data_IF_778935856190
#
_entry.id   IF_778935856190
#
_cell.length_a   1.000
_cell.length_b   1.000
_cell.length_c   1.000
_cell.angle_alpha   90.00
_cell.angle_beta   90.00
_cell.angle_gamma   90.00
#
_symmetry.space_group_name_H-M   'P 1'
#
loop_
_entity.id
_entity.type
_entity.pdbx_description
1 polymer ?
#
# COMPACT_ATOMS: atom_id res chain seq x y z
N UNK A 1 6.57 -3.07 -11.48
CA UNK A 1 6.82 -3.22 -10.11
C UNK A 1 6.31 -2.22 -9.04
N UNK A 2 6.84 -0.88 -9.30
CA UNK A 2 7.40 0.40 -8.30
C UNK A 2 5.89 0.70 -7.67
N UNK A 3 4.98 0.45 -8.79
CA UNK A 3 3.52 1.20 -8.21
C UNK A 3 2.84 0.28 -7.24
N UNK A 4 3.15 -1.04 -6.97
CA UNK A 4 2.60 -1.25 -6.02
C UNK A 4 2.99 -2.37 -4.86
N UNK A 5 4.57 -2.85 -5.48
CA UNK A 5 5.69 -2.53 -4.20
C UNK A 5 6.28 -1.66 -3.65
N UNK A 6 6.14 -0.60 -4.16
CA UNK A 6 6.54 0.90 -3.56
C UNK A 6 5.25 2.06 -3.04
N UNK A 7 5.26 2.39 -4.41
CA UNK A 7 4.28 3.82 -4.02
C UNK A 7 2.72 3.56 -3.33
N UNK A 8 2.85 2.65 -3.44
CA UNK A 8 1.27 2.46 -2.96
C UNK A 8 1.90 2.25 -1.27
N UNK A 9 2.68 1.76 -0.74
CA UNK A 9 3.05 1.87 0.94
C UNK A 9 3.69 3.04 0.57
N UNK A 10 4.55 4.07 0.39
CA UNK A 10 5.00 5.16 0.21
C UNK A 10 3.95 6.76 0.02
N UNK A 11 2.31 5.86 0.14
CA UNK A 11 1.76 7.40 0.12
C UNK A 11 0.43 6.35 1.33
N UNK A 12 0.14 5.34 1.23
CA UNK A 12 -0.71 4.64 2.41
C UNK A 12 0.09 5.00 4.19
N UNK A 13 1.43 4.72 3.99
CA UNK A 13 2.04 4.55 5.67
C UNK A 13 2.44 6.21 5.94
N UNK A 14 2.46 7.52 5.31
CA UNK A 14 2.46 8.75 5.72
C UNK A 14 1.09 9.06 6.30
N UNK A 15 0.21 8.58 5.21
CA UNK A 15 -1.11 8.96 5.22
C UNK A 15 -1.81 8.59 6.29
N UNK A 16 -1.40 7.17 6.95
CA UNK A 16 -1.31 6.83 7.93
C UNK A 16 -0.89 6.96 9.48
N UNK A 17 -0.09 8.16 8.82
CA UNK A 17 0.73 8.48 10.05
C UNK A 17 0.90 9.83 9.91
N UNK A 18 -0.38 10.27 9.19
CA UNK A 18 -0.50 11.76 9.40
C UNK A 18 0.90 12.93 8.88
N UNK A 19 1.75 12.46 8.19
CA UNK A 19 2.82 12.81 7.57
C UNK A 19 2.77 13.31 5.90
N UNK A 20 1.33 13.91 5.43
CA UNK A 20 1.43 14.59 4.25
C UNK A 20 1.10 15.64 4.99
N UNK A 21 1.44 16.24 3.57
CA UNK A 21 1.37 17.94 3.66
C UNK A 21 0.11 18.66 4.07
N UNK A 22 -0.75 19.23 5.24
CA UNK A 22 -1.50 19.96 5.42
C UNK A 22 -1.80 21.07 4.82
N UNK A 23 -2.96 21.17 3.93
CA UNK A 23 -3.14 22.33 3.37
C UNK A 23 -3.66 23.67 4.11
N UNK A 24 -3.76 25.07 3.82
CA UNK A 24 -3.94 25.89 4.51
C UNK A 24 -5.41 26.17 5.37
N UNK A 25 -6.35 25.66 4.15
CA UNK A 25 -7.14 25.41 4.86
C UNK A 25 -8.35 23.68 5.88
N UNK A 26 -7.02 23.15 5.64
CA UNK A 26 -7.24 21.79 6.44
C UNK A 26 -6.59 21.36 7.47
N UNK A 27 -6.76 20.80 8.63
CA UNK A 27 -6.34 20.67 9.26
C UNK A 27 -6.46 18.97 10.55
N UNK A 28 -5.24 18.54 10.45
CA UNK A 28 -4.63 17.23 10.94
C UNK A 28 -5.58 16.35 11.92
N UNK A 29 -6.14 17.35 13.06
CA UNK A 29 -6.94 16.56 13.97
C UNK A 29 -8.36 16.31 13.73
N UNK A 30 -8.35 16.96 12.04
CA UNK A 30 -9.67 15.66 11.26
C UNK A 30 -9.31 14.47 10.37
N UNK A 31 -8.46 14.28 10.74
CA UNK A 31 -7.59 13.39 10.21
C UNK A 31 -7.91 11.95 11.12
N UNK A 32 -9.01 11.60 11.37
CA UNK A 32 -9.59 10.19 11.62
C UNK A 32 -8.75 9.06 11.59
N UNK A 33 -8.30 8.90 10.10
CA UNK A 33 -7.19 7.65 9.73
C UNK A 33 -5.67 7.62 10.34
N UNK A 34 -5.48 8.81 10.68
CA UNK A 34 -3.74 9.38 11.32
C UNK A 34 -3.53 8.95 12.63
N UNK A 35 -3.96 7.34 12.84
CA UNK A 35 -3.47 6.69 14.02
C UNK A 35 -2.47 5.75 14.01
N UNK A 36 -1.31 6.08 13.57
CA UNK A 36 0.19 5.10 13.69
C UNK A 36 0.31 6.38 13.68
N UNK A 37 0.60 6.82 14.88
CA UNK A 37 1.36 8.36 15.34
C UNK A 37 1.72 7.93 16.93
N UNK A 38 2.79 8.52 17.48
CA UNK A 38 3.74 8.44 18.65
C UNK A 38 3.74 7.37 18.77
N UNK A 39 3.67 6.80 20.44
CA UNK A 39 3.62 5.50 20.54
C UNK A 39 3.18 4.49 20.07
N UNK A 40 2.25 4.38 19.48
CA UNK A 40 1.47 3.36 18.43
C UNK A 40 2.70 3.37 17.33
N UNK A 41 3.17 4.19 16.84
CA UNK A 41 3.90 4.14 15.79
C UNK A 41 5.22 3.59 15.93
N UNK A 42 5.84 3.47 17.25
CA UNK A 42 7.03 2.87 17.72
C UNK A 42 6.68 1.08 17.51
N UNK A 43 5.71 1.22 18.94
CA UNK A 43 5.34 -0.27 19.20
C UNK A 43 5.29 -0.81 17.76
N UNK A 44 4.45 -0.23 16.81
CA UNK A 44 4.02 -1.44 15.61
C UNK A 44 5.25 -1.22 15.29
N UNK A 45 6.32 -0.47 15.03
CA UNK A 45 7.71 -0.73 14.25
C UNK A 45 8.30 -1.82 15.21
N UNK A 46 8.31 -2.17 16.09
CA UNK A 46 9.33 -3.21 16.92
C UNK A 46 7.96 -4.49 16.48
N UNK A 47 7.14 -4.67 16.56
CA UNK A 47 6.65 -5.32 16.20
C UNK A 47 6.79 -5.68 14.71
N UNK A 48 6.75 -5.22 13.70
CA UNK A 48 7.19 -5.16 12.39
C UNK A 48 8.77 -5.91 12.56
N UNK A 49 9.62 -5.55 12.44
CA UNK A 49 10.80 -6.24 13.37
C UNK A 49 10.93 -7.26 13.55
N UNK A 50 10.20 -7.84 14.86
CA UNK A 50 10.22 -8.83 15.51
C UNK A 50 9.46 -10.00 14.68
N UNK A 51 8.53 -9.46 13.61
CA UNK A 51 8.19 -10.45 12.22
C UNK A 51 8.85 -10.98 11.73
N UNK A 52 10.20 -10.39 11.68
CA UNK A 52 11.31 -10.95 10.65
C UNK A 52 11.88 -12.91 11.07
N UNK A 53 11.70 -13.01 12.28
CA UNK A 53 12.06 -14.56 12.38
C UNK A 53 10.94 -15.41 11.59
N UNK A 54 9.69 -14.86 11.42
CA UNK A 54 8.48 -15.61 10.75
C UNK A 54 9.09 -15.71 9.25
N UNK A 55 9.96 -15.03 8.48
CA UNK A 55 10.14 -14.79 7.12
C UNK A 55 10.95 -16.01 6.65
N UNK A 56 11.08 -16.69 5.66
CA UNK A 56 11.56 -17.91 5.09
C UNK A 56 13.19 -16.86 4.57
N UNK A 57 14.13 -17.41 4.61
CA UNK A 57 15.04 -17.07 4.56
C UNK A 57 15.47 -17.06 2.93
N UNK A 58 14.55 -17.29 1.66
CA UNK A 58 14.26 -16.63 0.80
C UNK A 58 13.70 -14.99 0.66
N UNK A 59 13.04 -15.05 1.37
CA UNK A 59 12.62 -13.58 1.58
C UNK A 59 13.73 -12.66 2.00
N UNK A 60 15.38 -12.54 1.23
CA UNK A 60 16.01 -12.27 1.56
C UNK A 60 16.65 -11.08 2.21
N UNK A 61 15.76 -10.24 2.48
CA UNK A 61 15.23 -8.86 3.41
C UNK A 61 13.91 -9.11 3.57
N UNK A 62 13.98 -9.59 4.80
CA UNK A 62 12.23 -9.11 5.64
C UNK A 62 12.39 -7.86 5.62
N UNK A 63 11.08 -7.12 6.19
CA UNK A 63 11.13 -5.65 6.47
C UNK A 63 12.14 -5.27 7.94
N UNK A 64 12.49 -4.07 7.85
CA UNK A 64 13.26 -4.04 9.08
C UNK A 64 12.15 -2.86 10.03
N UNK A 65 12.76 -2.26 11.13
CA UNK A 65 11.82 -1.56 12.01
C UNK A 65 11.38 -0.59 11.38
N UNK A 66 10.08 -0.18 10.59
CA UNK A 66 9.58 1.04 9.60
C UNK A 66 10.00 2.12 10.52
N UNK A 67 9.57 2.30 12.00
CA UNK A 67 9.76 3.53 12.54
C UNK A 67 11.23 3.95 12.73
N UNK A 68 12.12 3.38 12.53
CA UNK A 68 13.23 3.43 12.19
C UNK A 68 14.14 4.19 10.69
N UNK A 69 13.50 2.89 10.21
CA UNK A 69 14.02 2.79 8.96
C UNK A 69 13.30 4.23 7.60
N UNK A 70 12.46 4.15 8.00
CA UNK A 70 11.18 3.96 6.70
C UNK A 70 12.01 5.40 5.90
N UNK A 71 12.59 6.56 6.75
CA UNK A 71 13.21 7.50 5.78
C UNK A 71 14.27 6.86 5.31
N UNK A 72 14.96 6.08 5.89
CA UNK A 72 16.55 5.92 5.06
C UNK A 72 16.43 4.40 4.78
N UNK A 73 15.96 4.42 3.14
CA UNK A 73 16.66 3.34 2.51
C UNK A 73 15.89 2.16 2.84
N UNK A 74 14.20 2.43 3.01
CA UNK A 74 13.41 1.49 2.94
C UNK A 74 12.95 0.68 1.95
N UNK A 75 13.24 -0.39 1.02
CA UNK A 75 13.00 -1.09 -0.21
C UNK A 75 12.47 -1.26 -0.24
N UNK A 76 11.82 -1.48 -1.60
CA UNK A 76 10.56 -1.76 -2.63
C UNK A 76 9.76 -3.29 -1.84
N UNK A 77 11.24 -4.30 -1.35
CA UNK A 77 10.87 -5.57 -0.96
C UNK A 77 10.40 -5.47 0.06
N UNK A 78 10.98 -4.67 1.26
CA UNK A 78 10.50 -3.99 2.76
C UNK A 78 9.17 -3.57 2.64
N UNK A 79 8.57 -2.40 2.09
CA UNK A 79 7.14 -2.17 1.40
C UNK A 79 5.99 -3.68 0.87
N UNK A 80 6.85 -4.03 0.40
CA UNK A 80 5.77 -5.28 -0.17
C UNK A 80 5.42 -6.16 0.81
N UNK A 81 6.63 -6.66 1.25
CA UNK A 81 6.20 -8.03 2.45
C UNK A 81 5.94 -7.38 3.50
N UNK A 82 5.89 -5.91 4.30
CA UNK A 82 5.32 -5.25 5.16
C UNK A 82 3.61 -4.84 4.79
N UNK A 83 3.53 -4.63 3.39
CA UNK A 83 2.10 -4.12 3.39
C UNK A 83 1.36 -5.50 2.97
N UNK A 84 1.73 -6.10 2.16
CA UNK A 84 1.19 -7.26 1.31
C UNK A 84 1.53 -8.26 2.39
N UNK A 85 2.53 -8.54 3.03
CA UNK A 85 2.74 -9.76 3.73
C UNK A 85 1.92 -9.41 4.99
N UNK A 86 2.43 -8.39 6.41
CA UNK A 86 2.07 -8.64 7.36
C UNK A 86 0.54 -7.74 7.64
N UNK A 87 0.57 -6.70 6.86
CA UNK A 87 -0.65 -5.77 6.73
C UNK A 87 -2.07 -6.04 7.24
N UNK A 88 -2.25 -7.13 6.66
CA UNK A 88 -3.95 -7.34 6.51
C UNK A 88 -3.71 -7.98 8.89
N UNK A 89 -3.01 -8.54 8.90
CA UNK A 89 -2.89 -9.00 10.33
C UNK A 89 -2.44 -7.77 11.32
N UNK A 90 -1.65 -6.81 10.87
CA UNK A 90 -1.09 -5.94 11.89
C UNK A 90 -1.62 -4.76 11.64
N UNK A 91 -2.09 -3.94 10.90
CA UNK A 91 -2.89 -2.94 10.23
C UNK A 91 -4.18 -3.52 11.41
N UNK A 92 -4.95 -4.18 11.76
CA UNK A 92 -6.11 -4.50 12.22
C UNK A 92 -6.06 -3.93 14.18
N UNK A 93 -4.70 -3.96 14.37
CA UNK A 93 -4.51 -3.35 15.58
C UNK A 93 -4.84 -2.08 16.14
N UNK A 94 -4.26 -1.37 14.74
CA UNK A 94 -3.80 0.19 14.71
C UNK A 94 -4.92 1.11 13.60
N UNK A 95 -5.18 0.49 12.76
CA UNK A 95 -6.47 1.00 12.06
C UNK A 95 -7.95 1.44 12.48
N UNK A 96 -8.55 2.25 12.44
CA UNK A 96 -9.89 2.36 12.37
C UNK A 96 -10.13 1.29 11.34
N UNK A 97 -11.41 0.15 11.66
CA UNK A 97 -12.40 -0.38 10.97
C UNK A 97 -12.29 -0.80 9.92
N UNK A 98 -12.93 0.48 9.20
CA UNK A 98 -12.93 1.04 8.21
C UNK A 98 -11.87 1.56 7.24
N UNK A 99 -10.75 1.66 7.76
CA UNK A 99 -9.41 2.31 6.43
C UNK A 99 -8.80 0.87 6.62
N UNK A 100 -9.01 -0.06 7.65
CA UNK A 100 -8.53 -1.16 7.83
C UNK A 100 -9.26 -2.30 6.47
N UNK A 101 -10.68 -2.26 6.50
CA UNK A 101 -11.63 -3.19 5.73
C UNK A 101 -11.09 -2.12 3.86
N UNK A 102 -11.29 -1.04 4.19
CA UNK A 102 -10.55 -0.15 2.60
C UNK A 102 -9.00 -1.36 2.49
N UNK A 103 -7.91 -1.01 3.08
CA UNK A 103 -6.65 -1.50 2.76
C UNK A 103 -6.98 -3.02 2.20
N UNK A 104 -7.77 -4.28 3.05
CA UNK A 104 -7.89 -5.17 2.96
C UNK A 104 -8.76 -5.41 1.56
N UNK A 105 -9.73 -4.61 1.37
CA UNK A 105 -10.12 -4.49 -0.17
C UNK A 105 -8.80 -4.40 -0.98
N UNK A 106 -8.41 -3.07 -1.36
CA UNK A 106 -7.11 -2.87 -2.37
C UNK A 106 -6.16 -3.96 -2.41
N UNK A 107 -5.61 -4.59 -0.93
CA UNK A 107 -4.32 -5.49 -1.09
C UNK A 107 -5.28 -7.05 -1.97
N UNK A 108 -6.66 -7.12 -1.44
CA UNK A 108 -7.20 -8.33 -2.32
C UNK A 108 -7.08 -8.45 -4.04
N UNK A 109 -7.23 -6.94 -4.68
CA UNK A 109 -7.47 -6.71 -5.84
C UNK A 109 -5.73 -6.79 -6.50
N UNK A 110 -5.21 -6.29 -5.65
CA UNK A 110 -3.74 -5.92 -6.08
C UNK A 110 -2.69 -7.33 -5.84
N UNK A 111 -3.06 -8.13 -5.06
CA UNK A 111 -2.68 -9.52 -4.75
C UNK A 111 -3.35 -10.22 -6.22
N UNK A 112 -3.98 -9.89 -7.06
CA UNK A 112 -4.33 -10.99 -8.27
C UNK A 112 -3.47 -10.54 -9.17
N UNK A 113 -3.75 -8.95 -9.34
CA UNK A 113 -2.67 -8.36 -10.52
C UNK A 113 -1.21 -8.88 -10.22
N UNK A 114 -0.39 -9.02 -9.26
CA UNK A 114 0.53 -9.47 -8.76
C UNK A 114 0.89 -11.05 -9.16
N UNK A 115 -0.28 -11.67 -9.50
CA UNK A 115 -0.26 -13.30 -9.87
C UNK A 115 0.64 -13.54 -11.19
N UNK A 116 1.63 -14.63 -11.36
CA UNK A 116 1.98 -14.69 -12.90
C UNK A 116 0.92 -15.02 -13.98
N UNK A 117 -0.08 -15.84 -13.35
CA UNK A 117 -1.50 -16.11 -13.80
C UNK A 117 -2.85 -16.17 -12.84
N UNK A 118 -3.78 -15.56 -13.46
CA UNK A 118 -5.30 -15.42 -13.05
C UNK A 118 -5.79 -15.78 -14.10
N UNK A 119 -7.01 -16.38 -13.69
CA UNK A 119 -8.66 -16.36 -14.94
C UNK A 119 -8.87 -15.28 -14.89
N UNK A 120 -9.77 -14.91 -15.84
CA UNK A 120 -10.96 -13.79 -16.26
C UNK A 120 -12.05 -13.46 -15.43
N UNK A 121 -12.21 -14.45 -14.75
CA UNK A 121 -13.19 -14.54 -13.47
C UNK A 121 -12.37 -14.00 -12.49
N UNK A 122 -11.06 -13.66 -12.16
CA UNK A 122 -11.06 -13.48 -10.88
C UNK A 122 -9.85 -12.46 -11.32
N UNK A 123 -9.72 -11.93 -12.48
CA UNK A 123 -9.52 -10.39 -13.21
C UNK A 123 -10.49 -9.51 -12.88
N UNK A 124 -11.65 -9.88 -13.56
CA UNK A 124 -13.47 -9.23 -13.00
C UNK A 124 -13.37 -8.95 -11.53
N UNK A 125 -12.90 -10.01 -10.97
CA UNK A 125 -13.63 -9.52 -9.48
C UNK A 125 -12.72 -8.48 -8.94
N UNK A 126 -11.35 -8.77 -9.04
CA UNK A 126 -9.99 -7.75 -9.13
C UNK A 126 -10.02 -6.34 -9.03
N UNK A 127 -10.50 -6.28 -10.80
CA UNK A 127 -11.12 -4.80 -11.10
C UNK A 127 -12.15 -4.44 -10.26
N UNK A 128 -13.08 -4.91 -9.92
CA UNK A 128 -14.28 -4.41 -9.24
C UNK A 128 -13.88 -4.21 -7.78
N UNK A 129 -12.81 -5.23 -7.15
CA UNK A 129 -12.45 -4.34 -5.64
C UNK A 129 -11.61 -3.40 -5.86
N UNK A 130 -10.89 -2.73 -7.01
CA UNK A 130 -9.78 -2.11 -7.20
C UNK A 130 -10.56 -0.83 -7.49
N UNK A 131 -11.65 -1.20 -8.64
CA UNK A 131 -12.26 0.05 -8.39
C UNK A 131 -13.25 0.88 -7.14
N UNK A 132 -13.90 -0.35 -6.64
CA UNK A 132 -14.29 0.09 -5.16
C UNK A 132 -13.45 1.05 -4.31
N UNK A 133 -12.03 0.48 -4.48
CA UNK A 133 -10.79 1.09 -3.60
C UNK A 133 -10.98 2.48 -3.69
N UNK A 134 -10.51 2.78 -5.27
CA UNK A 134 -10.03 3.99 -5.88
C UNK A 134 -11.98 4.56 -5.24
N UNK A 135 -12.53 4.41 -5.59
CA UNK A 135 -13.76 5.61 -4.96
C UNK A 135 -13.76 5.71 -3.39
N UNK A 136 -13.71 4.28 -2.78
CA UNK A 136 -13.90 4.96 -1.19
C UNK A 136 -12.74 5.50 -0.40
N UNK A 137 -11.03 5.43 -1.60
CA UNK A 137 -10.02 5.97 -1.41
C UNK A 137 -10.83 8.00 -1.00
N UNK A 138 -11.40 8.37 -2.37
CA UNK A 138 -11.68 9.19 -2.48
C UNK A 138 -12.29 10.28 -1.57
N UNK A 139 -13.67 9.15 -1.31
CA UNK A 139 -14.30 9.73 0.11
C UNK A 139 -13.60 9.46 1.59
N UNK A 140 -12.73 8.62 1.66
CA UNK A 140 -12.14 8.43 3.13
C UNK A 140 -11.24 9.99 3.31
N UNK A 141 -9.93 9.89 2.41
CA UNK A 141 -9.09 10.59 2.48
C UNK A 141 -8.96 11.52 1.78
N UNK A 142 -9.41 11.80 0.50
CA UNK A 142 -9.50 12.40 -0.46
C UNK A 142 -10.65 14.27 0.27
N UNK A 143 -12.02 13.22 0.67
CA UNK A 143 -13.14 14.04 0.74
C UNK A 143 -13.49 15.20 -0.39
N UNK A 144 -13.05 14.76 -1.91
CA UNK A 144 -13.15 16.06 -2.60
C UNK A 144 -12.96 17.44 -2.41
N UNK A 145 -11.82 17.60 -1.15
CA UNK A 145 -11.22 19.17 -0.88
C UNK A 145 -10.10 19.14 -1.60
N UNK A 146 -10.01 20.33 -2.23
CA UNK A 146 -9.02 20.45 -3.33
C UNK A 146 -7.28 20.65 -2.11
N UNK A 147 -7.74 21.35 -1.16
CA UNK A 147 -6.39 21.07 -0.43
C UNK A 147 -5.61 19.81 -0.51
N UNK A 148 -6.67 18.95 -0.52
CA UNK A 148 -6.32 17.32 -0.38
C UNK A 148 -5.81 16.92 -1.45
N UNK A 149 -5.95 17.50 -2.48
CA UNK A 149 -5.87 16.96 -4.19
C UNK A 149 -4.33 15.58 -4.38
N UNK A 150 -3.49 16.51 -2.99
CA UNK A 150 -2.30 16.05 -3.57
C UNK A 150 -1.93 14.59 -2.73
N UNK A 151 -3.12 14.13 -1.88
CA UNK A 151 -3.17 12.73 -1.58
C UNK A 151 -3.58 11.99 -2.67
N UNK A 152 -4.68 12.20 -3.94
CA UNK A 152 -4.21 11.84 -4.91
C UNK A 152 -3.28 11.42 -5.84
N UNK A 153 -2.26 11.09 -5.30
CA UNK A 153 -0.85 10.32 -6.23
C UNK A 153 -1.49 9.28 -7.23
N UNK A 154 -0.52 9.41 -8.45
CA UNK A 154 -0.83 8.72 -9.63
C UNK A 154 -1.00 6.87 -9.13
N UNK A 155 -0.15 6.83 -8.10
CA UNK A 155 0.00 5.63 -7.91
C UNK A 155 -1.84 4.94 -7.62
N UNK A 156 -2.53 5.98 -7.10
CA UNK A 156 -4.15 5.51 -7.28
C UNK A 156 -4.92 5.28 -8.10
N UNK A 157 -4.48 6.58 -9.35
CA UNK A 157 -5.50 6.02 -10.46
C UNK A 157 -4.81 5.20 -11.01
N UNK A 158 -3.58 4.93 -11.34
CA UNK A 158 -3.33 3.59 -11.74
C UNK A 158 -3.54 1.58 -11.95
N UNK A 159 -4.59 2.31 -10.60
CA UNK A 159 -5.22 0.59 -10.14
C UNK A 159 -6.31 0.77 -11.00
N UNK A 160 -6.87 1.69 -11.44
CA UNK A 160 -7.95 1.64 -12.21
C UNK A 160 -7.72 0.80 -13.58
N UNK A 161 -6.34 0.46 -13.67
CA UNK A 161 -6.08 0.44 -15.06
C UNK A 161 -5.59 -1.23 -15.05
N UNK A 162 -5.10 -1.65 -13.96
CA UNK A 162 -4.44 -2.88 -13.87
C UNK A 162 -5.00 -4.27 -14.19
N UNK A 163 -6.34 -4.37 -14.03
CA UNK A 163 -7.20 -5.35 -14.79
C UNK A 163 -7.08 -5.54 -16.55
N UNK A 164 -7.02 -4.25 -17.04
CA UNK A 164 -7.63 -3.95 -18.41
C UNK A 164 -6.30 -4.66 -18.88
N UNK A 165 -5.13 -3.88 -18.38
CA UNK A 165 -3.70 -4.02 -18.87
C UNK A 165 -3.38 -5.51 -18.66
N UNK A 166 -3.57 -6.34 -17.85
CA UNK A 166 -3.45 -7.80 -17.38
C UNK A 166 -4.17 -8.50 -18.41
N UNK A 167 -5.04 -7.90 -18.79
CA UNK A 167 -5.66 -8.64 -20.49
C UNK A 167 -5.24 -8.56 -21.56
N UNK A 168 -4.64 -7.29 -21.70
CA UNK A 168 -4.16 -6.54 -23.00
C UNK A 168 -2.63 -6.82 -23.40
N UNK A 169 -1.86 -7.33 -22.43
CA UNK A 169 -0.17 -7.37 -22.36
C UNK A 169 -0.03 -8.48 -21.07
N UNK A 170 -0.47 -9.33 -20.70
CA UNK A 170 -0.50 -10.43 -19.76
C UNK A 170 -0.37 -9.66 -18.27
N UNK A 171 0.67 -10.79 -17.94
CA UNK A 171 0.73 -10.76 -16.04
C UNK A 171 1.58 -9.48 -16.18
N UNK A 172 1.57 -8.47 -14.98
CA UNK A 172 2.67 -7.42 -14.90
C UNK A 172 3.87 -8.41 -14.46
N UNK A 173 3.83 -9.26 -13.73
CA UNK A 173 4.78 -9.92 -13.33
C UNK A 173 5.63 -10.64 -14.35
N UNK A 174 5.48 -10.67 -15.23
CA UNK A 174 6.14 -10.82 -16.72
C UNK A 174 6.56 -10.33 -17.67
N UNK A 175 5.90 -8.50 -17.39
CA UNK A 175 6.32 -7.74 -18.43
C UNK A 175 7.28 -6.52 -17.03
N UNK A 176 7.59 -7.00 -16.12
CA UNK A 176 7.98 -5.95 -14.97
C UNK A 176 9.84 -5.36 -15.13
N UNK A 177 10.08 -4.49 -14.96
CA UNK A 177 11.29 -3.69 -14.76
C UNK A 177 12.11 -4.56 -13.98
N UNK A 178 11.78 -4.89 -13.22
CA UNK A 178 12.15 -5.07 -11.69
C UNK A 178 13.71 -6.42 -11.87
N UNK A 179 13.55 -6.69 -12.44
CA UNK A 179 14.96 -7.53 -13.32
C UNK A 179 15.98 -6.50 -13.70
N UNK A 180 15.77 -5.56 -14.44
CA UNK A 180 16.18 -4.83 -15.20
C UNK A 180 17.24 -3.98 -14.11
N UNK A 181 16.57 -3.56 -13.17
CA UNK A 181 16.58 -2.53 -12.11
C UNK A 181 18.48 -2.73 -11.75
N UNK A 182 18.55 -4.30 -11.46
CA UNK A 182 20.30 -4.90 -11.37
C UNK A 182 21.13 -4.86 -12.24
N UNK A 183 20.49 -4.12 -13.60
CA UNK A 183 21.87 -4.24 -14.76
C UNK A 183 22.62 -2.95 -15.15
N UNK A 184 22.17 -1.48 -13.79
CA UNK A 184 22.65 -0.48 -14.00
C UNK A 184 23.41 -0.05 -12.80
#
# INVERSE_FOLDING_TARGET
MHHLGLNFGELLIPLWRGKLDCGRTDNKNTWTWATLTGETWEYHGKLVAEARKFFPSSFHRPPRNPAEKINSGFKATEYFLYIFGLGPGFFRAVLPRENWRHLCKGLHGARTMLQRSATGKEIREARIQLVQFVEEYEVMYYQQRVDRMHFCRPCIHTLLHLASEMIRIGPGAVSSQYTLERLI
#
